data_IF_056248162519
#
_entry.id   IF_056248162519
#
_cell.length_a   1.000
_cell.length_b   1.000
_cell.length_c   1.000
_cell.angle_alpha   90.00
_cell.angle_beta   90.00
_cell.angle_gamma   90.00
#
_symmetry.space_group_name_H-M   'P 1'
#
loop_
_entity.id
_entity.type
_entity.pdbx_description
1 polymer ?
#
# COMPACT_ATOMS: atom_id res chain seq x y z
N UNK A 1 -36.11 31.01 -78.80
CA UNK A 1 -35.24 30.33 -77.33
C UNK A 1 -34.07 29.91 -77.57
N UNK A 2 -33.02 30.58 -77.90
CA UNK A 2 -31.57 29.87 -77.70
C UNK A 2 -31.06 30.61 -76.55
N UNK A 3 -31.39 31.77 -76.12
CA UNK A 3 -30.15 32.25 -74.50
C UNK A 3 -30.38 31.53 -73.46
N UNK A 4 -31.58 30.67 -72.92
CA UNK A 4 -31.54 30.10 -71.84
C UNK A 4 -30.40 29.22 -71.78
N UNK A 5 -30.50 28.46 -72.67
CA UNK A 5 -29.60 26.69 -72.98
C UNK A 5 -27.93 27.65 -72.22
N UNK A 6 -27.66 28.41 -73.02
CA UNK A 6 -26.05 28.93 -72.39
C UNK A 6 -26.00 29.46 -70.72
N UNK A 7 -26.82 29.48 -70.43
CA UNK A 7 -26.89 30.29 -68.74
C UNK A 7 -26.70 28.79 -67.76
N UNK A 8 -27.41 28.05 -68.60
CA UNK A 8 -27.19 26.43 -67.72
C UNK A 8 -25.75 25.55 -68.14
N UNK A 9 -25.24 26.15 -69.07
CA UNK A 9 -24.01 25.17 -69.25
C UNK A 9 -22.72 25.90 -68.21
N UNK A 10 -22.52 26.97 -68.14
CA UNK A 10 -21.76 27.46 -66.85
C UNK A 10 -22.20 27.30 -65.86
N UNK A 11 -23.16 27.45 -65.32
CA UNK A 11 -23.78 26.96 -63.57
C UNK A 11 -23.12 25.49 -63.94
N UNK A 12 -22.94 24.57 -64.58
CA UNK A 12 -22.58 23.61 -64.23
C UNK A 12 -21.09 23.13 -64.02
N UNK A 13 -20.73 24.15 -64.88
CA UNK A 13 -18.78 24.16 -65.26
C UNK A 13 -18.28 24.88 -63.86
N UNK A 14 -19.05 25.69 -62.89
CA UNK A 14 -18.71 26.31 -61.97
C UNK A 14 -19.06 25.45 -60.69
N UNK A 15 -19.90 24.45 -60.69
CA UNK A 15 -19.96 23.71 -59.95
C UNK A 15 -19.25 22.36 -59.82
N UNK A 16 -18.48 22.30 -61.15
CA UNK A 16 -17.83 21.22 -61.22
C UNK A 16 -16.42 21.34 -61.18
N UNK A 17 -16.05 22.52 -61.19
CA UNK A 17 -14.46 23.25 -60.63
C UNK A 17 -14.67 23.28 -58.99
N UNK A 18 -15.78 23.83 -58.85
CA UNK A 18 -16.20 23.96 -56.75
C UNK A 18 -15.85 22.34 -56.26
N UNK A 19 -16.27 21.41 -56.83
CA UNK A 19 -16.41 20.15 -56.31
C UNK A 19 -15.22 19.36 -56.58
N UNK A 20 -13.90 20.00 -57.33
CA UNK A 20 -12.47 19.27 -57.68
C UNK A 20 -12.02 20.22 -56.38
N UNK A 21 -11.98 21.35 -56.38
CA UNK A 21 -11.55 21.94 -55.31
C UNK A 21 -11.46 21.84 -54.19
N UNK A 22 -13.04 21.54 -53.71
CA UNK A 22 -12.88 20.44 -52.49
C UNK A 22 -13.09 19.61 -52.23
N UNK A 23 -12.58 18.51 -53.17
CA UNK A 23 -11.89 17.45 -53.00
C UNK A 23 -10.44 17.50 -52.79
N UNK A 24 -9.65 18.67 -52.93
CA UNK A 24 -8.25 18.65 -52.75
C UNK A 24 -7.81 19.25 -51.72
N UNK A 25 -8.74 19.40 -50.77
CA UNK A 25 -8.95 20.31 -49.37
C UNK A 25 -9.07 19.26 -48.07
N UNK A 26 -8.95 18.14 -48.22
CA UNK A 26 -8.95 16.49 -47.19
C UNK A 26 -7.58 17.42 -46.87
N UNK A 27 -7.10 17.92 -45.55
CA UNK A 27 -6.00 17.97 -44.48
C UNK A 27 -6.11 16.93 -44.12
N UNK A 28 -4.51 16.43 -44.57
CA UNK A 28 -3.95 14.76 -43.88
C UNK A 28 -3.80 15.26 -42.62
N UNK A 29 -4.78 15.52 -41.78
CA UNK A 29 -4.64 15.42 -40.36
C UNK A 29 -4.19 14.01 -40.09
N UNK A 30 -2.55 14.62 -40.06
CA UNK A 30 -1.90 13.44 -39.20
C UNK A 30 -2.00 13.10 -37.79
N UNK A 31 -2.80 11.91 -37.58
CA UNK A 31 -3.47 11.38 -36.66
C UNK A 31 -2.68 11.48 -35.92
N UNK A 32 -2.08 12.17 -34.94
CA UNK A 32 -0.90 10.86 -33.54
C UNK A 32 -1.43 10.01 -33.24
N UNK A 33 -0.39 9.01 -33.46
CA UNK A 33 -0.98 7.43 -33.48
C UNK A 33 -0.95 7.44 -31.13
N UNK A 34 -2.70 7.35 -31.51
CA UNK A 34 -3.54 7.04 -30.45
C UNK A 34 -2.50 5.52 -29.46
N UNK A 35 -1.78 6.35 -28.26
CA UNK A 35 -0.59 5.31 -27.81
C UNK A 35 -2.36 4.78 -27.18
N UNK A 36 -2.63 3.48 -27.22
CA UNK A 36 -3.12 2.80 -26.22
C UNK A 36 -3.02 2.79 -24.50
N UNK A 37 -4.08 2.51 -24.02
CA UNK A 37 -3.68 2.58 -22.55
C UNK A 37 -2.87 2.62 -22.00
N UNK A 38 -1.92 3.07 -21.89
CA UNK A 38 -0.64 2.80 -21.48
C UNK A 38 -0.60 1.91 -20.48
N UNK A 39 -0.35 0.49 -20.42
CA UNK A 39 -0.26 -0.56 -19.56
C UNK A 39 0.63 0.03 -18.64
N UNK A 40 0.69 -0.41 -17.45
CA UNK A 40 1.79 -0.19 -16.40
C UNK A 40 3.10 -0.85 -16.68
N UNK A 41 4.22 -0.35 -16.77
CA UNK A 41 5.30 -1.00 -17.22
C UNK A 41 5.91 -2.29 -16.41
N UNK A 42 5.52 -1.81 -14.93
CA UNK A 42 5.81 -2.77 -14.03
C UNK A 42 4.31 -3.54 -13.71
N UNK A 43 4.52 -5.11 -13.83
CA UNK A 43 3.04 -6.19 -13.05
C UNK A 43 3.94 -7.00 -12.20
N UNK A 44 2.63 -7.07 -11.10
CA UNK A 44 2.86 -8.58 -10.25
C UNK A 44 2.31 -9.47 -10.70
N UNK A 45 2.87 -10.42 -10.97
CA UNK A 45 2.49 -11.67 -11.05
C UNK A 45 2.83 -12.68 -9.48
N UNK A 46 2.07 -14.26 -10.14
CA UNK A 46 2.47 -14.96 -9.07
C UNK A 46 2.51 -14.93 -7.60
N UNK A 47 1.03 -14.48 -7.44
CA UNK A 47 0.90 -14.14 -5.55
C UNK A 47 0.79 -15.35 -5.10
N UNK A 48 1.45 -15.77 -3.80
CA UNK A 48 1.09 -16.71 -3.15
C UNK A 48 1.37 -15.94 -2.30
N UNK A 49 0.14 -16.77 -0.78
CA UNK A 49 0.26 -16.72 0.41
C UNK A 49 0.25 -17.95 1.01
N UNK A 50 0.88 -17.60 2.43
CA UNK A 50 1.37 -19.05 3.39
C UNK A 50 1.79 -18.69 4.37
N UNK A 51 1.41 -18.82 5.87
CA UNK A 51 0.29 -20.20 5.25
C UNK A 51 -1.21 -20.09 5.21
N UNK A 52 -1.87 -20.97 4.59
CA UNK A 52 -3.70 -20.78 4.69
C UNK A 52 -4.36 -21.97 4.78
N UNK A 53 -5.00 -21.73 6.63
CA UNK A 53 -5.46 -20.02 7.03
C UNK A 53 -4.12 -19.75 7.63
N UNK A 54 -4.05 -18.24 8.19
CA UNK A 54 -3.25 -18.17 9.14
C UNK A 54 -3.33 -17.89 10.29
N UNK A 55 -2.68 -18.25 11.20
CA UNK A 55 -3.04 -18.20 12.43
C UNK A 55 -2.26 -17.30 13.10
N UNK A 56 -3.00 -16.79 13.82
CA UNK A 56 -2.32 -15.44 14.71
C UNK A 56 -1.68 -15.92 15.64
N UNK A 57 -0.47 -14.93 15.62
CA UNK A 57 0.33 -15.15 16.59
C UNK A 57 1.79 -16.25 16.92
N UNK A 58 1.11 -17.16 16.03
CA UNK A 58 1.95 -18.63 16.05
C UNK A 58 3.18 -18.28 14.70
N UNK A 59 2.76 -17.91 13.68
CA UNK A 59 3.82 -17.45 12.76
C UNK A 59 3.72 -16.00 11.98
N UNK A 60 4.79 -15.48 11.17
CA UNK A 60 4.14 -14.58 10.07
C UNK A 60 3.51 -15.03 8.83
N UNK A 61 2.37 -14.20 8.09
CA UNK A 61 2.27 -14.25 7.03
C UNK A 61 2.63 -14.20 5.79
N UNK A 62 3.76 -14.90 4.82
CA UNK A 62 4.26 -14.39 3.50
C UNK A 62 3.21 -14.38 3.03
N UNK A 63 3.32 -13.19 1.74
CA UNK A 63 3.36 -12.84 0.68
C UNK A 63 4.46 -12.78 -0.59
N UNK A 64 4.42 -14.35 -0.68
CA UNK A 64 5.66 -14.24 -1.94
C UNK A 64 4.99 -13.50 -3.15
N UNK A 65 5.70 -13.30 -4.13
CA UNK A 65 5.45 -12.69 -5.02
C UNK A 65 6.37 -12.73 -6.36
N UNK A 66 6.05 -12.11 -7.55
CA UNK A 66 6.72 -12.33 -8.75
C UNK A 66 6.66 -10.65 -8.94
N UNK A 67 7.57 -9.99 -9.27
CA UNK A 67 7.62 -8.85 -10.20
C UNK A 67 8.14 -8.86 -11.27
N UNK A 68 7.68 -8.79 -12.63
CA UNK A 68 8.09 -7.99 -13.61
C UNK A 68 8.13 -6.48 -13.91
N UNK A 69 9.58 -6.39 -14.44
CA UNK A 69 10.08 -5.07 -14.63
C UNK A 69 10.39 -4.90 -15.91
N UNK A 70 9.92 -3.57 -16.21
CA UNK A 70 10.46 -3.13 -17.46
C UNK A 70 11.74 -3.16 -18.25
N UNK A 71 12.05 -3.53 -19.77
CA UNK A 71 13.15 -3.29 -19.51
C UNK A 71 13.48 -1.94 -20.16
N UNK A 72 13.12 -1.29 -19.47
CA UNK A 72 13.48 0.04 -19.46
C UNK A 72 12.95 0.91 -18.11
N UNK A 73 14.53 1.12 -16.94
CA UNK A 73 13.75 1.09 -15.36
C UNK A 73 13.39 2.77 -15.57
N UNK A 74 13.85 3.67 -16.51
CA UNK A 74 14.25 5.10 -16.65
C UNK A 74 14.84 5.63 -15.81
N UNK A 75 15.74 5.37 -15.23
CA UNK A 75 16.96 5.24 -14.16
C UNK A 75 16.15 5.14 -13.13
N UNK A 76 15.36 4.39 -12.96
CA UNK A 76 14.77 3.89 -11.58
C UNK A 76 15.92 2.60 -11.01
N UNK A 77 16.01 2.78 -9.80
CA UNK A 77 17.04 1.77 -9.11
C UNK A 77 16.45 0.83 -8.27
N UNK A 78 15.18 1.35 -7.32
CA UNK A 78 14.81 0.84 -6.08
C UNK A 78 13.68 0.42 -6.16
N UNK A 79 12.95 -0.63 -5.92
CA UNK A 79 11.86 -1.65 -6.56
C UNK A 79 11.31 -1.19 -5.20
N UNK A 80 10.03 -0.75 -4.56
CA UNK A 80 9.60 -0.74 -3.42
C UNK A 80 8.19 -1.31 -3.39
N UNK A 81 8.09 -2.80 -3.01
CA UNK A 81 6.55 -3.19 -2.98
C UNK A 81 6.10 -3.79 -2.00
N UNK A 82 4.83 -3.31 -1.48
CA UNK A 82 3.84 -3.02 -0.79
C UNK A 82 2.71 -3.70 -0.39
N UNK A 83 2.47 -4.18 0.74
CA UNK A 83 0.93 -4.79 0.70
C UNK A 83 0.09 -4.28 1.77
N UNK A 84 -0.99 -3.62 1.45
CA UNK A 84 -2.05 -3.16 2.69
C UNK A 84 -3.18 -4.34 2.87
N UNK A 85 -3.02 -4.43 4.24
CA UNK A 85 -3.84 -5.56 4.36
C UNK A 85 -5.19 -4.85 5.31
N UNK A 86 -6.31 -4.94 5.04
CA UNK A 86 -7.38 -4.58 5.47
C UNK A 86 -8.68 -4.96 6.06
N UNK A 87 -9.04 -4.86 7.11
CA UNK A 87 -10.28 -5.37 8.19
C UNK A 87 -11.95 -5.17 7.13
N UNK A 88 -12.77 -5.99 6.82
CA UNK A 88 -14.15 -5.72 6.15
C UNK A 88 -14.47 -4.50 6.27
N UNK A 89 -14.33 -4.62 8.01
CA UNK A 89 -15.04 -3.28 8.76
C UNK A 89 -14.26 -2.00 8.59
N UNK A 90 -12.64 -1.98 7.97
CA UNK A 90 -11.56 -1.35 7.72
C UNK A 90 -11.75 -0.47 9.15
N UNK A 91 -11.88 -1.39 10.53
CA UNK A 91 -11.25 -1.03 11.69
C UNK A 91 -9.57 -0.94 11.76
N UNK A 92 -9.56 -2.59 11.38
CA UNK A 92 -7.46 -2.48 11.37
C UNK A 92 -7.44 -2.55 10.19
N UNK A 93 -6.01 -1.90 10.02
CA UNK A 93 -5.52 -1.75 8.93
C UNK A 93 -3.75 -2.31 9.12
N UNK A 94 -3.01 -2.88 8.31
CA UNK A 94 -1.62 -3.15 8.41
C UNK A 94 -0.95 -2.73 7.26
N UNK A 95 0.14 -2.18 7.02
CA UNK A 95 0.70 -1.79 5.53
C UNK A 95 2.21 -2.56 6.16
N UNK A 96 2.72 -3.33 4.91
CA UNK A 96 3.85 -3.97 4.81
C UNK A 96 4.28 -3.37 3.68
N UNK A 97 5.83 -3.18 3.88
CA UNK A 97 6.47 -2.94 2.54
C UNK A 97 8.27 -3.76 2.69
N UNK A 98 8.52 -3.40 1.33
CA UNK A 98 10.09 -4.32 1.13
C UNK A 98 10.48 -3.57 0.54
N UNK A 99 12.02 -3.21 0.54
CA UNK A 99 12.37 -1.96 -0.52
C UNK A 99 13.77 -2.91 -1.15
N UNK A 100 13.80 -3.15 -2.11
CA UNK A 100 15.16 -3.86 -3.30
C UNK A 100 15.51 -2.84 -4.05
N UNK A 101 17.14 -2.99 -3.63
CA UNK A 101 17.77 -1.89 -4.77
C UNK A 101 17.80 -3.57 -6.16
N UNK A 102 17.74 -2.56 -7.64
CA UNK A 102 17.60 -2.91 -8.41
C UNK A 102 18.45 -3.52 -9.24
N UNK A 103 20.14 -2.55 -8.79
CA UNK A 103 21.04 -3.25 -9.38
C UNK A 103 21.62 -4.31 -8.94
N UNK A 104 21.63 -4.50 -7.99
CA UNK A 104 21.60 -5.85 -7.32
C UNK A 104 21.23 -7.32 -7.51
N UNK A 105 20.24 -6.72 -8.41
CA UNK A 105 19.06 -8.14 -8.86
C UNK A 105 19.01 -8.01 -10.53
N UNK A 106 20.04 -8.09 -11.31
CA UNK A 106 20.22 -7.36 -12.43
C UNK A 106 21.07 -9.42 -13.05
N UNK A 107 19.39 -10.10 -13.51
CA UNK A 107 19.69 -11.47 -13.85
C UNK A 107 19.79 -11.22 -15.31
N UNK A 108 20.64 -11.60 -15.89
CA UNK A 108 20.90 -11.38 -17.76
C UNK A 108 19.87 -12.30 -17.94
N UNK A 109 18.76 -11.23 -18.62
CA UNK A 109 17.59 -11.89 -19.27
C UNK A 109 16.87 -11.07 -19.79
N UNK A 110 16.11 -11.00 -21.31
CA UNK A 110 15.41 -9.78 -21.85
C UNK A 110 14.08 -9.71 -20.97
N UNK A 111 13.64 -9.99 -19.94
CA UNK A 111 12.75 -9.93 -18.58
C UNK A 111 13.17 -10.09 -17.72
N UNK A 112 13.25 -9.04 -16.78
CA UNK A 112 13.54 -9.08 -15.38
C UNK A 112 12.67 -9.18 -14.30
N UNK A 113 12.61 -10.38 -13.93
CA UNK A 113 11.62 -10.76 -12.68
C UNK A 113 12.13 -10.96 -11.55
N UNK A 114 11.63 -10.34 -10.48
CA UNK A 114 12.04 -9.96 -9.34
C UNK A 114 11.42 -10.80 -8.18
N UNK A 115 11.45 -12.05 -7.60
CA UNK A 115 10.29 -12.34 -6.69
C UNK A 115 11.13 -11.49 -5.16
N UNK A 116 10.00 -10.92 -4.58
CA UNK A 116 9.95 -10.59 -3.32
C UNK A 116 8.72 -11.44 -2.37
N UNK A 117 9.40 -11.08 -1.15
CA UNK A 117 8.21 -11.94 0.08
C UNK A 117 7.80 -10.42 0.62
N UNK A 118 6.83 -10.40 1.08
CA UNK A 118 6.46 -9.65 2.68
C UNK A 118 5.88 -10.39 3.43
N UNK A 119 6.29 -10.16 5.09
CA UNK A 119 5.90 -10.78 6.01
C UNK A 119 4.91 -9.71 7.04
N UNK A 120 3.64 -10.22 6.99
CA UNK A 120 3.24 -10.01 8.22
C UNK A 120 2.74 -10.65 9.45
N UNK A 121 2.61 -10.01 10.06
CA UNK A 121 3.02 -10.84 11.69
C UNK A 121 1.41 -10.86 12.41
N UNK A 122 0.50 -10.32 11.40
CA UNK A 122 -0.80 -10.07 11.97
C UNK A 122 -1.20 -9.37 13.18
N UNK A 123 -0.52 -7.87 13.06
CA UNK A 123 -1.00 -6.81 14.25
C UNK A 123 -1.43 -5.46 12.70
N UNK A 124 -2.32 -5.05 13.65
CA UNK A 124 -2.58 -3.75 12.88
C UNK A 124 -1.84 -2.55 12.98
N UNK A 125 -2.49 -1.34 12.83
CA UNK A 125 -1.65 -0.07 12.80
C UNK A 125 -1.61 0.28 14.06
N UNK A 126 -1.84 0.07 15.38
CA UNK A 126 -1.99 0.12 16.52
C UNK A 126 -1.15 -1.07 17.35
N UNK A 127 -0.33 -1.86 16.21
CA UNK A 127 0.29 -2.97 17.04
C UNK A 127 -0.23 -3.81 17.62
N UNK A 128 -1.63 -4.23 17.78
CA UNK A 128 -2.20 -4.65 18.00
C UNK A 128 -3.00 -6.49 17.55
N UNK A 129 -2.88 -7.60 17.93
CA UNK A 129 -3.43 -8.38 16.94
C UNK A 129 -4.61 -8.47 16.84
N UNK A 130 -4.64 -8.70 15.57
CA UNK A 130 -5.75 -8.60 14.68
C UNK A 130 -7.14 -9.52 15.39
N UNK A 131 -8.25 -9.13 14.83
CA UNK A 131 -9.42 -10.60 15.00
C UNK A 131 -9.53 -10.98 14.06
N UNK A 132 -10.00 -12.16 14.53
CA UNK A 132 -10.29 -13.32 13.44
C UNK A 132 -11.78 -13.12 12.41
N UNK A 133 -11.05 -13.65 11.00
CA UNK A 133 -12.05 -13.45 9.95
C UNK A 133 -10.89 -13.31 8.69
N UNK A 134 -12.18 -12.75 7.79
CA UNK A 134 -11.74 -12.82 6.78
C UNK A 134 -10.93 -11.20 6.06
N UNK A 135 -9.83 -10.83 5.79
CA UNK A 135 -8.80 -9.86 5.63
C UNK A 135 -8.92 -9.54 3.85
N UNK A 136 -8.80 -8.15 3.39
CA UNK A 136 -8.50 -8.09 1.73
C UNK A 136 -6.85 -7.46 1.72
N UNK A 137 -6.91 -8.44 0.89
CA UNK A 137 -4.84 -7.14 0.85
C UNK A 137 -5.18 -6.54 -0.46
N UNK A 138 -4.55 -5.07 -0.37
CA UNK A 138 -4.05 -4.87 -1.99
C UNK A 138 -2.17 -4.81 -1.82
N UNK A 139 -1.93 -5.35 -3.17
CA UNK A 139 -0.52 -5.08 -3.72
C UNK A 139 0.02 -4.08 -4.66
N UNK A 140 0.85 -3.34 -4.19
CA UNK A 140 1.40 -2.41 -5.35
C UNK A 140 2.97 -2.58 -5.58
N UNK A 141 3.31 -2.18 -6.57
CA UNK A 141 4.70 -2.48 -6.78
C UNK A 141 5.25 -0.46 -7.00
N UNK A 142 6.45 -0.25 -6.90
CA UNK A 142 6.52 1.01 -7.57
C UNK A 142 8.42 1.06 -7.65
N UNK A 143 8.35 1.39 -8.84
CA UNK A 143 10.31 1.87 -9.02
C UNK A 143 10.26 3.23 -8.91
N UNK A 144 11.34 3.51 -7.93
CA UNK A 144 11.97 4.83 -7.39
C UNK A 144 12.94 5.05 -8.19
N UNK A 145 13.55 6.30 -8.03
CA UNK A 145 14.70 6.82 -8.20
C UNK A 145 15.51 7.53 -6.99
N UNK A 146 16.31 6.55 -6.74
CA UNK A 146 17.46 7.73 -5.38
C UNK A 146 18.63 8.13 -5.97
N UNK A 147 18.39 9.79 -6.09
CA UNK A 147 19.86 10.10 -6.48
C UNK A 147 19.82 11.37 -5.95
N UNK A 148 19.79 10.97 -3.86
CA UNK A 148 20.37 12.33 -2.89
C UNK A 148 19.07 12.92 -2.49
N UNK A 149 18.06 13.38 -3.64
CA UNK A 149 16.90 14.33 -3.28
C UNK A 149 15.75 13.76 -2.54
N UNK A 150 16.15 12.26 -2.18
CA UNK A 150 15.08 10.99 -1.83
C UNK A 150 14.80 10.34 -3.12
N UNK A 151 13.87 9.40 -2.22
CA UNK A 151 13.26 8.18 -3.05
C UNK A 151 11.91 8.77 -4.06
N UNK A 152 12.15 9.53 -5.84
CA UNK A 152 11.22 10.12 -6.18
C UNK A 152 10.49 8.77 -6.89
N UNK A 153 8.87 8.05 -6.91
CA UNK A 153 8.57 7.76 -7.81
C UNK A 153 8.54 7.77 -9.53
N UNK A 154 9.14 6.88 -10.06
CA UNK A 154 8.80 7.02 -11.85
C UNK A 154 8.03 6.20 -12.75
N UNK A 155 7.64 4.96 -11.74
CA UNK A 155 7.01 3.97 -12.23
C UNK A 155 6.07 2.98 -10.97
N UNK A 156 4.57 2.87 -11.26
CA UNK A 156 3.52 2.41 -10.57
C UNK A 156 3.11 1.04 -10.99
N UNK A 157 3.10 -0.18 -10.51
CA UNK A 157 1.79 -1.00 -11.12
C UNK A 157 0.37 -0.98 -11.15
N UNK A 158 -0.10 -1.62 -11.43
CA UNK A 158 -1.30 -1.56 -11.10
C UNK A 158 -1.34 -2.63 -9.50
N UNK A 159 -3.05 -2.10 -8.99
CA UNK A 159 -2.84 -2.35 -7.88
C UNK A 159 -3.70 -4.21 -8.27
N UNK A 160 -2.84 -5.16 -7.28
CA UNK A 160 -3.72 -6.77 -7.37
C UNK A 160 -4.37 -6.74 -5.68
N UNK A 161 -4.92 -7.03 -5.59
CA UNK A 161 -5.95 -7.48 -4.85
C UNK A 161 -6.42 -8.93 -4.87
N UNK A 162 -6.79 -9.45 -3.75
CA UNK A 162 -6.93 -10.38 -3.23
C UNK A 162 -7.72 -10.75 -1.55
N UNK A 163 -8.11 -11.46 -1.10
CA UNK A 163 -8.50 -12.16 0.50
C UNK A 163 -7.92 -12.91 1.22
N UNK A 164 -7.38 -13.43 2.36
CA UNK A 164 -6.96 -13.97 3.10
C UNK A 164 -8.10 -14.29 4.61
N UNK A 165 -7.47 -15.54 4.95
CA UNK A 165 -8.34 -16.09 6.38
C UNK A 165 -7.24 -15.93 7.42
N UNK A 166 -7.59 -14.92 8.25
CA UNK A 166 -6.78 -14.99 9.71
C UNK A 166 -7.49 -15.74 10.76
N UNK A 167 -6.76 -16.31 11.40
CA UNK A 167 -7.82 -17.63 12.72
C UNK A 167 -6.94 -17.10 14.02
N UNK A 168 -7.93 -16.42 14.92
CA UNK A 168 -7.59 -16.87 16.35
C UNK A 168 -6.68 -18.15 16.32
N UNK A 169 -5.42 -18.00 17.49
CA UNK A 169 -4.87 -19.17 17.65
C UNK A 169 -5.77 -19.25 19.50
N UNK A 170 -6.92 -20.35 18.87
CA UNK A 170 -7.29 -21.78 20.38
C UNK A 170 -6.56 -22.14 20.83
N UNK A 171 -6.07 -21.50 21.86
CA UNK A 171 -4.92 -22.29 22.26
C UNK A 171 -4.56 -23.30 22.49
N UNK A 172 -3.78 -24.21 22.51
CA UNK A 172 -3.59 -25.44 23.02
C UNK A 172 -4.31 -26.61 23.80
N UNK A 173 -5.14 -27.68 23.61
CA UNK A 173 -6.11 -28.20 24.08
C UNK A 173 -4.79 -28.44 25.28
N UNK A 174 -4.87 -28.48 26.94
CA UNK A 174 -4.20 -28.56 27.51
C UNK A 174 -4.14 -30.17 28.11
N UNK A 175 -3.20 -31.06 27.04
CA UNK A 175 -3.49 -32.36 27.35
C UNK A 175 -4.04 -32.97 29.16
N UNK A 176 -5.21 -33.78 28.75
CA UNK A 176 -5.83 -34.39 29.73
C UNK A 176 -4.95 -34.36 31.10
N UNK A 177 -5.39 -33.64 32.11
CA UNK A 177 -4.55 -33.65 33.35
C UNK A 177 -4.09 -34.84 33.37
N UNK A 178 -3.22 -34.98 33.89
CA UNK A 178 -2.72 -36.63 34.57
C UNK A 178 -3.73 -37.13 35.98
N UNK A 179 -4.28 -38.19 35.76
CA UNK A 179 -4.96 -37.87 36.93
C UNK A 179 -4.48 -37.92 37.96
N UNK A 180 -5.48 -37.17 38.83
CA UNK A 180 -4.78 -36.53 40.08
C UNK A 180 -4.25 -37.91 40.96
N UNK A 181 -2.57 -37.82 41.60
CA UNK A 181 -2.08 -38.51 42.30
C UNK A 181 -3.46 -39.23 43.30
N UNK A 182 -3.62 -40.19 43.45
CA UNK A 182 -4.21 -41.10 44.66
C UNK A 182 -3.83 -40.41 46.42
N UNK A 183 -4.08 -39.61 46.73
CA UNK A 183 -3.52 -38.71 48.06
C UNK A 183 -3.80 -39.41 49.08
N UNK A 184 -3.04 -40.33 49.56
CA UNK A 184 -2.95 -41.55 50.67
C UNK A 184 -3.89 -40.72 51.89
N UNK A 185 -4.79 -41.85 52.20
CA UNK A 185 -5.74 -41.10 53.55
C UNK A 185 -4.78 -40.71 54.40
N UNK A 186 -4.00 -40.72 54.59
CA UNK A 186 -3.29 -40.93 55.77
C UNK A 186 -2.86 -38.92 55.56
N UNK A 187 -2.88 -38.29 54.80
CA UNK A 187 -3.04 -36.48 54.77
C UNK A 187 -4.07 -36.07 54.45
N UNK A 188 -5.44 -36.41 54.75
CA UNK A 188 -6.92 -36.15 54.82
C UNK A 188 -6.86 -35.96 56.73
N UNK A 189 -6.28 -36.67 57.43
CA UNK A 189 -6.60 -36.27 58.86
C UNK A 189 -6.07 -35.06 59.59
N UNK A 190 -4.68 -34.09 58.30
CA UNK A 190 -4.28 -33.30 58.98
C UNK A 190 -5.17 -31.90 58.88
N UNK A 191 -6.25 -32.06 57.94
CA UNK A 191 -7.13 -31.31 57.20
C UNK A 191 -8.27 -31.03 58.30
N UNK A 192 -8.64 -32.03 59.24
CA UNK A 192 -10.01 -31.98 59.89
C UNK A 192 -9.45 -31.11 61.32
N UNK A 193 -8.16 -30.81 61.89
CA UNK A 193 -7.70 -30.29 62.82
C UNK A 193 -8.11 -28.53 63.04
N UNK A 194 -8.30 -27.75 61.55
CA UNK A 194 -8.37 -26.75 61.76
C UNK A 194 -9.66 -26.04 61.26
N UNK A 195 -10.89 -26.48 61.37
CA UNK A 195 -12.00 -26.06 61.09
C UNK A 195 -13.57 -25.82 62.43
N UNK A 196 -12.44 -25.41 63.72
CA UNK A 196 -13.35 -24.94 64.60
C UNK A 196 -12.84 -23.66 65.82
N UNK A 197 -12.66 -22.42 64.99
CA UNK A 197 -13.05 -21.34 65.64
C UNK A 197 -12.78 -20.37 65.03
N UNK A 198 -14.01 -19.56 64.42
CA UNK A 198 -14.03 -18.28 64.38
C UNK A 198 -15.65 -17.92 63.99
N UNK A 199 -16.93 -18.65 64.73
CA UNK A 199 -18.01 -17.72 64.82
C UNK A 199 -18.39 -16.44 65.02
N UNK A 200 -18.03 -15.77 64.60
CA UNK A 200 -18.40 -13.98 64.91
C UNK A 200 -19.68 -13.25 64.18
N UNK A 201 -20.74 -13.37 64.70
CA UNK A 201 -22.46 -12.86 64.13
C UNK A 201 -22.11 -11.17 64.73
N UNK A 202 -21.80 -10.49 63.56
CA UNK A 202 -22.16 -9.06 63.85
C UNK A 202 -22.89 -8.30 62.70
N UNK A 203 -24.22 -7.96 62.46
CA UNK A 203 -24.49 -6.55 62.39
C UNK A 203 -24.83 -5.91 60.68
N UNK A 204 -26.29 -6.94 60.58
CA UNK A 204 -27.32 -6.57 59.99
C UNK A 204 -27.16 -4.40 59.91
N UNK A 205 -26.99 -3.76 59.18
CA UNK A 205 -27.77 -2.45 59.10
C UNK A 205 -27.63 -1.61 58.05
N UNK A 206 -28.38 -1.04 56.97
CA UNK A 206 -28.82 -0.62 56.35
C UNK A 206 -28.49 -0.58 54.57
N UNK A 207 -30.13 -0.57 54.33
CA UNK A 207 -30.83 0.02 53.61
C UNK A 207 -30.20 1.26 52.49
N UNK A 208 -30.73 0.96 50.99
CA UNK A 208 -30.47 2.23 50.34
C UNK A 208 -31.11 1.74 48.82
N UNK A 209 -31.72 0.57 48.26
CA UNK A 209 -33.12 1.37 47.69
C UNK A 209 -32.37 2.67 46.80
N UNK A 210 -32.68 2.35 45.64
CA UNK A 210 -33.16 3.46 44.98
C UNK A 210 -33.19 2.61 43.50
N UNK A 211 -34.85 2.84 43.37
CA UNK A 211 -34.74 2.30 41.96
C UNK A 211 -35.62 3.45 41.12
N UNK A 212 -35.23 3.67 40.03
CA UNK A 212 -35.48 4.47 38.90
C UNK A 212 -35.96 4.24 37.83
N UNK A 213 -37.33 3.87 37.32
CA UNK A 213 -38.04 3.87 36.37
C UNK A 213 -37.76 4.61 34.90
N UNK A 214 -37.58 3.81 33.74
CA UNK A 214 -38.52 3.44 32.77
C UNK A 214 -38.86 5.05 32.16
N UNK A 215 -38.38 5.55 30.89
CA UNK A 215 -38.98 5.80 29.96
C UNK A 215 -38.66 5.58 28.53
N UNK A 216 -39.40 4.52 28.14
CA UNK A 216 -39.88 4.24 26.55
C UNK A 216 -40.90 5.08 26.49
N UNK A 217 -40.97 5.58 24.99
CA UNK A 217 -41.81 6.36 24.06
C UNK A 217 -40.83 5.48 22.74
N UNK A 218 -41.47 4.57 22.06
CA UNK A 218 -42.65 4.54 21.65
C UNK A 218 -42.77 5.35 19.82
N UNK A 219 -42.87 4.44 18.73
CA UNK A 219 -42.82 4.56 17.35
C UNK A 219 -43.82 5.72 17.00
N UNK A 220 -44.10 6.00 15.74
CA UNK A 220 -44.07 6.02 14.17
C UNK A 220 -44.24 6.72 13.78
N UNK A 221 -44.84 6.70 12.16
CA UNK A 221 -43.89 6.84 10.98
C UNK A 221 -44.62 7.50 10.15
N UNK A 222 -44.38 7.86 9.02
CA UNK A 222 -44.90 9.02 7.76
C UNK A 222 -44.00 9.60 7.24
N UNK A 223 -44.16 10.40 5.92
CA UNK A 223 -44.37 10.16 4.53
C UNK A 223 -43.27 10.98 3.59
N UNK A 224 -42.97 10.24 2.35
CA UNK A 224 -43.16 10.93 1.28
C UNK A 224 -42.96 12.33 1.05
N UNK A 225 -41.75 12.68 -0.22
CA UNK A 225 -41.82 13.26 -1.41
C UNK A 225 -41.58 14.83 -1.23
N UNK A 226 -41.52 15.35 -2.59
CA UNK A 226 -41.38 16.29 -3.10
C UNK A 226 -40.38 17.61 -3.17
N UNK A 227 -39.32 17.29 -3.71
CA UNK A 227 -38.69 18.30 -5.28
C UNK A 227 -38.81 20.01 -4.90
N UNK A 228 -37.83 20.01 -5.81
CA UNK A 228 -37.40 22.07 -5.47
C UNK A 228 -36.45 21.90 -4.92
N UNK A 229 -35.88 22.83 -5.38
CA UNK A 229 -34.54 23.34 -6.73
C UNK A 229 -33.23 23.96 -6.39
N UNK A 230 -32.57 24.28 -7.46
CA UNK A 230 -31.23 24.95 -6.58
C UNK A 230 -31.47 26.81 -6.75
N UNK A 231 -31.31 27.18 -5.71
CA UNK A 231 -30.67 28.74 -5.38
C UNK A 231 -29.48 28.74 -6.05
N UNK A 232 -29.23 29.79 -7.13
CA UNK A 232 -28.08 30.28 -7.13
C UNK A 232 -28.27 31.73 -6.90
N UNK A 233 -27.04 32.22 -6.02
CA UNK A 233 -26.65 33.72 -5.71
C UNK A 233 -25.43 33.28 -5.42
N UNK A 234 -24.52 34.21 -5.89
CA UNK A 234 -23.97 35.75 -4.95
C UNK A 234 -22.48 35.48 -4.65
N UNK A 235 -21.64 35.92 -5.47
CA UNK A 235 -20.77 36.58 -5.27
C UNK A 235 -19.48 36.98 -3.94
N UNK A 236 -18.57 36.89 -4.17
CA UNK A 236 -17.32 37.65 -3.28
C UNK A 236 -16.05 37.82 -4.55
N UNK A 237 -15.71 38.41 -5.07
CA UNK A 237 -14.51 39.13 -5.57
C UNK A 237 -13.60 39.62 -4.67
N UNK A 238 -12.49 39.18 -4.12
CA UNK A 238 -11.83 39.86 -3.55
C UNK A 238 -10.59 39.62 -4.27
N UNK A 239 -10.65 40.95 -4.79
CA UNK A 239 -8.97 41.74 -5.07
C UNK A 239 -7.93 41.50 -4.29
N UNK A 240 -6.89 40.49 -4.94
CA UNK A 240 -5.63 40.69 -4.25
C UNK A 240 -4.92 41.08 -5.23
N UNK A 241 -4.13 42.44 -5.00
CA UNK A 241 -3.21 43.25 -5.92
C UNK A 241 -2.28 42.61 -6.48
N UNK A 242 -1.42 42.56 -7.59
CA UNK A 242 -0.47 42.41 -7.87
C UNK A 242 1.01 43.68 -7.22
N UNK A 243 2.12 43.30 -6.99
CA UNK A 243 3.52 43.87 -6.56
C UNK A 243 3.74 43.32 -7.58
N UNK A 244 4.39 44.71 -8.60
CA UNK A 244 5.49 44.38 -9.37
C UNK A 244 6.92 44.80 -8.62
N UNK A 245 7.84 43.99 -9.46
CA UNK A 245 8.98 43.94 -8.62
C UNK A 245 10.08 45.59 -8.99
N UNK A 246 10.83 45.80 -7.80
CA UNK A 246 11.40 47.15 -7.84
C UNK A 246 12.68 46.57 -8.11
N UNK A 247 13.73 46.98 -9.08
CA UNK A 247 14.99 46.60 -9.41
C UNK A 247 15.64 47.61 -8.59
N UNK A 248 17.21 46.68 -8.56
CA UNK A 248 18.13 47.61 -8.17
C UNK A 248 18.89 47.32 -6.77
N UNK A 249 19.62 46.66 -6.26
CA UNK A 249 21.19 47.17 -6.43
C UNK A 249 22.09 46.15 -6.42
N UNK A 250 23.37 46.62 -6.92
CA UNK A 250 24.58 45.63 -7.42
C UNK A 250 25.39 45.60 -6.34
N UNK A 251 25.98 44.82 -5.53
CA UNK A 251 27.08 45.34 -4.58
C UNK A 251 27.84 43.56 -4.37
N UNK A 252 28.92 44.19 -5.33
CA UNK A 252 30.39 43.80 -4.71
C UNK A 252 30.58 42.08 -4.46
N UNK A 253 31.51 41.42 -4.74
CA UNK A 253 32.35 40.41 -4.15
C UNK A 253 33.50 40.40 -3.57
N UNK A 254 33.71 39.97 -2.39
CA UNK A 254 35.31 39.65 -2.08
C UNK A 254 35.30 38.25 -2.41
N UNK A 255 36.69 38.40 -2.96
CA UNK A 255 37.49 37.06 -3.44
C UNK A 255 38.40 37.35 -2.21
N UNK A 256 38.49 35.90 -1.04
CA UNK A 256 39.83 35.71 -0.49
C UNK A 256 39.54 34.58 -0.04
N UNK A 257 40.29 33.66 -0.99
CA UNK A 257 42.11 33.66 -0.41
C UNK A 257 42.07 31.92 0.30
N UNK A 258 42.44 30.58 -0.88
CA UNK A 258 43.39 30.29 -0.63
C UNK A 258 43.47 28.74 0.65
N UNK A 259 43.91 27.92 0.22
CA UNK A 259 45.03 26.93 0.59
C UNK A 259 43.91 25.52 1.81
N UNK A 260 43.81 24.59 0.46
CA UNK A 260 44.02 23.67 1.43
C UNK A 260 44.21 22.06 0.84
N UNK A 261 45.39 22.06 0.39
CA UNK A 261 45.96 20.84 -0.25
C UNK A 261 46.00 19.43 0.17
N UNK A 262 44.57 18.66 -0.37
CA UNK A 262 44.26 17.48 0.79
C UNK A 262 45.17 16.52 -0.08
N UNK A 263 45.76 15.62 0.16
CA UNK A 263 46.80 14.32 -0.80
C UNK A 263 46.17 13.22 -1.36
N UNK A 264 46.21 12.98 -2.56
CA UNK A 264 45.98 11.58 -2.86
C UNK A 264 46.29 10.42 -1.83
N UNK A 265 45.38 9.62 -1.20
CA UNK A 265 45.71 8.38 -0.22
C UNK A 265 46.07 7.52 -2.09
N UNK A 266 47.48 7.02 -2.01
CA UNK A 266 47.79 5.76 -2.57
C UNK A 266 47.53 4.45 -1.94
N UNK A 267 46.37 4.28 -2.28
CA UNK A 267 46.30 2.65 -1.77
C UNK A 267 47.03 1.82 -2.66
N UNK A 268 47.94 0.73 -1.72
CA UNK A 268 48.65 0.14 -1.93
C UNK A 268 47.90 -1.15 -2.10
N UNK A 269 48.01 -2.38 -3.06
CA UNK A 269 47.22 -3.09 -3.36
C UNK A 269 47.66 -4.31 -2.51
N UNK A 270 47.00 -4.44 -1.54
CA UNK A 270 48.11 -5.78 -0.44
C UNK A 270 47.66 -7.39 -1.11
N UNK A 271 49.15 -7.92 -1.02
CA UNK A 271 49.22 -9.43 -1.47
C UNK A 271 48.51 -10.08 -0.78
N UNK A 272 47.96 -10.94 -1.58
CA UNK A 272 48.34 -12.33 -1.26
C UNK A 272 47.69 -13.26 -0.08
N UNK A 273 47.11 -13.95 0.19
CA UNK A 273 46.72 -15.27 0.60
C UNK A 273 47.54 -16.01 1.78
N UNK A 274 46.66 -16.97 2.70
CA UNK A 274 46.72 -18.19 2.45
C UNK A 274 45.71 -19.62 2.16
N UNK A 275 45.40 -20.71 1.35
CA UNK A 275 44.86 -21.20 1.63
C UNK A 275 44.85 -22.31 2.94
N UNK A 276 43.73 -22.47 3.83
CA UNK A 276 44.38 -23.61 4.50
C UNK A 276 43.44 -24.70 4.28
N UNK A 277 43.47 -25.50 3.43
CA UNK A 277 42.27 -26.49 3.53
C UNK A 277 42.59 -27.37 4.66
N UNK A 278 41.57 -28.09 5.10
CA UNK A 278 41.74 -29.11 6.11
C UNK A 278 40.93 -29.76 5.91
N UNK A 279 41.18 -31.12 4.82
CA UNK A 279 40.51 -32.13 4.73
C UNK A 279 40.39 -33.35 5.97
N UNK A 280 39.14 -32.97 6.28
CA UNK A 280 39.12 -34.38 7.11
C UNK A 280 37.96 -35.71 6.91
N UNK A 281 38.50 -36.91 6.96
CA UNK A 281 38.18 -37.84 6.09
C UNK A 281 36.65 -38.62 7.12
N UNK A 282 36.19 -38.89 6.20
CA UNK A 282 35.44 -40.50 6.70
C UNK A 282 36.51 -41.51 7.30
N UNK A 283 36.23 -41.55 8.52
CA UNK A 283 36.28 -43.31 8.81
C UNK A 283 35.33 -44.19 9.64
N UNK A 284 34.61 -44.75 9.46
CA UNK A 284 33.84 -46.19 10.31
C UNK A 284 32.64 -45.89 10.57
#
# INVERSE_FOLDING_TARGET
MPRLCILFLKTLQIFWVSLIVGLAFSQQVVAKPNKGPATSPVKISDVVVSPDPFILGKSGLKLTLLVELPSSLRGANVLEVSAMITSPTRRSMSFVAHRLLVDELETKGKNLTIPVELVWDGKDQYHQLVADGSYFYELQAKLMEDQGNGPRTKIVSRRVHGTLEALAYVGEVLPPLPPEPDIPEELEILREGESSEENSPVSEEGLQSSDDPIVSEEEAPMDAAGVLQPEEAGGSEADVQSVEPEEKDERTIPEMGESLTAEPLKNKPMSELPTSGEELRLSR
#
